data_IF_037643560757
#
_entry.id   IF_037643560757
#
_cell.length_a   1.000
_cell.length_b   1.000
_cell.length_c   1.000
_cell.angle_alpha   90.00
_cell.angle_beta   90.00
_cell.angle_gamma   90.00
#
_symmetry.space_group_name_H-M   'P 1'
#
loop_
_entity.id
_entity.type
_entity.pdbx_description
1 polymer ?
#
# COMPACT_ATOMS: atom_id res chain seq x y z
N UNK A 1 -11.41 -13.81 -0.27
CA UNK A 1 -10.76 -13.55 0.75
C UNK A 1 -10.66 -12.19 1.02
N UNK A 2 -10.91 -11.55 1.40
CA UNK A 2 -11.15 -9.87 1.91
C UNK A 2 -10.02 -9.58 3.01
N UNK A 3 -9.37 -8.24 2.64
CA UNK A 3 -8.15 -7.66 3.67
C UNK A 3 -9.08 -6.43 3.61
N UNK A 4 -8.94 -6.01 5.10
CA UNK A 4 -9.42 -4.39 5.88
C UNK A 4 -7.70 -3.47 5.28
N UNK A 5 -8.46 -2.44 4.50
CA UNK A 5 -7.38 -1.24 4.63
C UNK A 5 -7.93 -0.25 5.28
N UNK A 6 -6.68 0.15 6.04
CA UNK A 6 -6.96 1.12 7.12
C UNK A 6 -5.93 2.53 6.70
N UNK A 7 -6.21 3.41 6.75
CA UNK A 7 -4.72 4.43 6.74
C UNK A 7 -4.77 4.95 8.37
N UNK A 8 -5.48 4.96 9.17
CA UNK A 8 -5.14 5.00 10.49
C UNK A 8 -4.35 3.87 11.00
N UNK A 9 -4.76 3.13 11.01
CA UNK A 9 -3.57 1.75 11.12
C UNK A 9 -2.19 2.07 10.54
N UNK A 10 -2.10 1.98 9.05
CA UNK A 10 -0.61 2.48 8.82
C UNK A 10 -0.20 3.85 9.35
N UNK A 11 -0.76 4.73 9.26
CA UNK A 11 -0.17 6.09 10.47
C UNK A 11 0.16 5.74 11.79
N UNK A 12 -0.40 4.83 12.76
CA UNK A 12 0.10 4.38 14.00
C UNK A 12 0.92 3.64 14.17
N UNK A 13 1.60 2.73 12.60
CA UNK A 13 2.76 2.16 12.79
C UNK A 13 4.26 3.07 12.39
N UNK A 14 3.71 3.33 11.39
CA UNK A 14 4.93 4.80 10.78
C UNK A 14 4.70 6.01 10.94
N UNK A 15 4.12 6.67 11.65
CA UNK A 15 3.92 7.86 11.73
C UNK A 15 2.68 8.42 13.48
N UNK A 16 3.41 7.28 14.30
CA UNK A 16 2.68 7.35 15.53
C UNK A 16 3.16 8.87 16.31
N UNK A 17 3.64 9.68 15.87
CA UNK A 17 4.26 11.25 16.45
C UNK A 17 3.26 12.30 15.89
N UNK A 18 2.32 11.46 14.80
CA UNK A 18 1.20 12.47 14.19
C UNK A 18 -0.01 11.53 13.32
N UNK A 19 -0.60 11.20 14.66
CA UNK A 19 -1.40 10.66 14.79
C UNK A 19 -3.12 11.25 13.95
N UNK A 20 -3.59 10.49 13.33
CA UNK A 20 -4.92 11.05 12.61
C UNK A 20 -5.71 11.68 13.78
N UNK A 21 -6.46 12.97 13.24
CA UNK A 21 -7.63 13.50 14.07
C UNK A 21 -8.57 12.23 13.93
N UNK A 22 -10.03 12.70 15.14
CA UNK A 22 -11.18 11.88 15.30
C UNK A 22 -11.63 12.26 13.91
N UNK A 23 -11.79 13.62 13.29
CA UNK A 23 -12.43 13.83 12.29
C UNK A 23 -11.92 13.63 11.28
N UNK A 24 -10.37 13.52 11.16
CA UNK A 24 -9.57 12.76 9.82
C UNK A 24 -10.06 11.44 9.66
N UNK A 25 -9.83 10.36 11.05
CA UNK A 25 -10.45 9.22 10.82
C UNK A 25 -11.87 8.77 9.95
N UNK A 26 -12.93 9.55 10.21
CA UNK A 26 -13.97 9.47 10.14
C UNK A 26 -14.23 9.99 8.61
N UNK A 27 -13.44 10.43 8.05
CA UNK A 27 -13.01 11.44 6.22
C UNK A 27 -12.69 10.03 5.57
N UNK A 28 -11.79 9.05 6.48
CA UNK A 28 -11.08 8.14 5.61
C UNK A 28 -11.75 6.69 6.47
N UNK A 29 -13.01 5.70 6.56
CA UNK A 29 -12.84 4.80 7.15
C UNK A 29 -12.16 4.10 6.31
N UNK A 30 -12.18 2.70 7.02
CA UNK A 30 -11.22 1.35 6.68
C UNK A 30 -12.07 0.64 5.84
N UNK A 31 -11.38 0.39 4.40
CA UNK A 31 -12.40 -0.08 3.48
C UNK A 31 -11.69 -1.70 3.15
N UNK A 32 -12.76 -2.13 2.19
CA UNK A 32 -12.75 -3.90 2.11
C UNK A 32 -12.01 -3.85 0.74
N UNK A 33 -10.74 -4.75 0.85
CA UNK A 33 -10.70 -5.12 -0.57
C UNK A 33 -10.12 -6.07 -0.91
N UNK A 34 -10.22 -7.19 -1.85
CA UNK A 34 -9.89 -8.18 -2.42
C UNK A 34 -8.07 -8.80 -1.85
N UNK A 35 -7.56 -9.21 -1.12
CA UNK A 35 -6.38 -9.80 -1.24
C UNK A 35 -5.78 -10.08 -2.56
N UNK A 36 -6.39 -10.92 -3.09
CA UNK A 36 -5.65 -10.67 -4.80
C UNK A 36 -6.42 -10.20 -5.26
N UNK A 37 -6.17 -8.95 -6.57
CA UNK A 37 -6.91 -8.67 -7.43
C UNK A 37 -6.64 -9.07 -8.95
N UNK A 38 -7.66 -8.90 -9.86
CA UNK A 38 -7.24 -9.01 -11.65
C UNK A 38 -6.74 -7.92 -11.97
N UNK A 39 -6.04 -7.65 -12.59
CA UNK A 39 -5.56 -6.29 -13.09
C UNK A 39 -6.85 -6.16 -14.39
N UNK A 40 -7.36 -4.80 -14.83
CA UNK A 40 -8.36 -5.04 -15.59
C UNK A 40 -7.93 -5.17 -16.75
N UNK A 41 -6.85 -4.45 -17.41
CA UNK A 41 -6.49 -4.82 -19.32
C UNK A 41 -5.79 -5.95 -19.15
N UNK A 42 -4.51 -6.65 -18.58
CA UNK A 42 -4.02 -7.44 -18.46
C UNK A 42 -4.66 -8.82 -18.12
N UNK A 43 -5.51 -9.16 -17.59
CA UNK A 43 -6.07 -10.35 -16.49
C UNK A 43 -5.26 -11.14 -15.44
N UNK A 44 -4.26 -10.40 -15.37
CA UNK A 44 -2.79 -11.16 -14.30
C UNK A 44 -3.61 -11.16 -13.13
N UNK A 45 -3.60 -12.12 -11.98
CA UNK A 45 -3.92 -11.97 -10.96
C UNK A 45 -3.20 -11.37 -9.83
N UNK A 46 -3.15 -10.07 -9.39
CA UNK A 46 -1.72 -9.25 -8.50
C UNK A 46 -2.40 -9.32 -7.12
N UNK A 47 -1.30 -9.64 -5.83
CA UNK A 47 -1.39 -9.52 -4.33
C UNK A 47 -1.62 -7.98 -4.39
N UNK A 48 -2.73 -7.41 -3.50
CA UNK A 48 -3.24 -6.23 -3.32
C UNK A 48 -3.05 -6.00 -1.83
N UNK A 49 -1.87 -6.03 -1.67
CA UNK A 49 -1.69 -5.53 0.07
C UNK A 49 -0.41 -4.43 0.31
N UNK A 50 -0.15 -4.27 1.15
CA UNK A 50 0.71 -2.87 1.92
C UNK A 50 0.77 -2.56 2.87
N UNK A 51 1.22 -1.68 3.06
CA UNK A 51 1.33 -1.05 5.12
C UNK A 51 -0.24 -0.88 5.53
N UNK A 52 -0.97 -0.81 4.40
CA UNK A 52 -2.29 -0.16 4.80
C UNK A 52 -3.72 -1.33 5.30
N UNK A 53 -2.70 -2.48 4.41
CA UNK A 53 -3.68 -4.02 4.85
C UNK A 53 -3.05 -4.32 6.21
N UNK A 54 -4.68 -3.92 6.90
CA UNK A 54 -4.78 -4.45 8.68
C UNK A 54 -4.72 -5.80 8.85
N UNK A 55 -6.05 -6.67 8.45
CA UNK A 55 -6.38 -7.64 8.66
C UNK A 55 -7.28 -8.28 7.26
N UNK A 56 -7.24 -10.13 7.59
CA UNK A 56 -8.11 -10.64 6.66
C UNK A 56 -9.52 -10.47 7.50
N UNK A 57 -10.21 -10.65 6.16
CA UNK A 57 -12.00 -10.50 6.94
C UNK A 57 -12.22 -11.83 7.72
N UNK A 58 -13.18 -12.05 8.62
CA UNK A 58 -13.84 -13.22 8.64
C UNK A 58 -12.66 -14.43 9.38
N UNK A 59 -11.32 -13.02 9.71
CA UNK A 59 -10.43 -13.89 10.54
C UNK A 59 -10.52 -13.90 12.30
N UNK A 60 -10.08 -14.18 12.60
CA UNK A 60 -9.68 -13.90 14.14
C UNK A 60 -8.50 -12.53 14.39
N UNK A 61 -8.24 -11.67 14.32
CA UNK A 61 -8.17 -10.53 14.40
C UNK A 61 -6.61 -10.36 14.24
N UNK A 62 -5.96 -11.11 15.36
CA UNK A 62 -4.12 -11.29 15.39
C UNK A 62 -3.66 -12.40 13.97
N UNK A 63 -4.17 -13.28 14.19
CA UNK A 63 -3.86 -14.57 13.11
C UNK A 63 -4.27 -13.75 11.64
N UNK A 64 -5.30 -13.15 11.47
CA UNK A 64 -5.58 -12.10 9.93
C UNK A 64 -4.27 -10.97 10.00
N UNK A 65 -4.03 -10.31 10.45
CA UNK A 65 -2.47 -9.47 11.09
C UNK A 65 -1.41 -10.41 10.61
N UNK A 66 -1.33 -11.02 11.22
CA UNK A 66 0.18 -11.78 11.00
C UNK A 66 0.20 -12.42 9.84
N UNK A 67 -1.10 -13.48 9.19
CA UNK A 67 -1.06 -13.57 7.65
C UNK A 67 -0.46 -12.30 6.59
N UNK A 68 -1.07 -11.53 7.30
CA UNK A 68 -1.01 -9.78 6.23
C UNK A 68 0.46 -9.69 6.25
N UNK A 69 0.89 -9.54 7.55
CA UNK A 69 2.86 -9.40 7.37
C UNK A 69 3.25 -10.62 6.89
N UNK A 70 2.96 -11.52 6.79
CA UNK A 70 3.83 -12.31 6.58
C UNK A 70 4.08 -12.54 4.58
N UNK A 71 2.66 -12.35 4.21
CA UNK A 71 2.41 -12.20 2.98
C UNK A 71 2.99 -10.93 2.51
N UNK A 72 3.19 -9.95 3.09
CA UNK A 72 4.06 -8.68 3.02
C UNK A 72 5.23 -8.76 2.99
N UNK A 73 5.87 -9.29 3.72
CA UNK A 73 7.35 -9.97 3.88
C UNK A 73 7.72 -11.02 3.04
N UNK A 74 6.91 -11.80 2.30
CA UNK A 74 6.92 -12.67 1.13
C UNK A 74 7.59 -11.60 -0.34
N UNK A 75 6.32 -10.82 0.14
CA UNK A 75 6.85 -9.60 -1.19
C UNK A 75 7.93 -8.57 -1.57
N UNK A 76 8.23 -8.72 -0.36
CA UNK A 76 9.74 -7.62 -0.80
C UNK A 76 10.73 -8.12 -0.37
N UNK A 77 10.98 -9.32 -1.37
CA UNK A 77 12.00 -10.50 -1.06
C UNK A 77 13.23 -9.68 -2.34
N UNK A 78 14.50 -9.85 -2.62
CA UNK A 78 15.23 -9.09 -3.37
C UNK A 78 15.61 -8.84 -4.97
N UNK A 79 14.44 -10.25 -5.01
CA UNK A 79 14.17 -11.06 -6.53
C UNK A 79 13.55 -9.98 -7.05
N UNK A 80 12.39 -9.84 -6.23
CA UNK A 80 10.78 -8.68 -6.57
C UNK A 80 11.11 -7.41 -6.51
N UNK A 81 12.75 -6.42 -6.45
CA UNK A 81 12.45 -5.28 -5.79
C UNK A 81 13.24 -4.43 -7.26
N UNK A 82 12.26 -3.70 -7.71
CA UNK A 82 13.50 -2.68 -8.33
C UNK A 82 14.17 -1.47 -7.37
N UNK A 83 15.37 -1.01 -7.62
CA UNK A 83 15.82 0.06 -6.86
C UNK A 83 16.20 1.14 -8.02
N UNK A 84 15.79 2.52 -7.32
CA UNK A 84 15.61 3.44 -8.08
C UNK A 84 16.47 4.49 -7.53
N UNK A 85 17.62 5.33 -8.10
CA UNK A 85 18.76 5.81 -7.17
C UNK A 85 18.18 7.58 -8.38
N UNK A 86 17.44 7.89 -8.11
CA UNK A 86 16.81 9.51 -8.93
C UNK A 86 18.33 10.24 -9.34
N UNK A 87 17.93 11.19 -10.19
CA UNK A 87 18.66 12.17 -11.07
C UNK A 87 18.22 13.36 -11.05
N UNK A 88 18.42 14.63 -10.75
CA UNK A 88 17.52 15.38 -11.38
C UNK A 88 16.78 15.42 -13.22
N UNK A 89 15.54 15.52 -12.86
CA UNK A 89 15.03 15.77 -13.83
C UNK A 89 14.26 14.20 -14.56
N UNK A 90 14.14 13.36 -13.60
CA UNK A 90 13.96 12.23 -14.08
C UNK A 90 12.47 11.94 -13.96
N UNK A 91 11.96 11.18 -14.40
CA UNK A 91 10.14 10.88 -13.69
C UNK A 91 10.08 9.28 -14.00
N UNK A 92 9.12 8.81 -13.18
CA UNK A 92 8.96 7.97 -13.36
C UNK A 92 7.64 7.27 -13.14
N UNK A 93 6.91 6.62 -14.15
CA UNK A 93 5.69 6.19 -14.03
C UNK A 93 6.01 4.48 -13.42
N UNK A 94 4.71 4.04 -12.32
CA UNK A 94 4.63 2.72 -11.97
C UNK A 94 3.03 2.62 -12.08
N UNK A 95 2.46 1.43 -11.97
CA UNK A 95 0.99 0.96 -12.17
C UNK A 95 0.82 0.26 -10.33
N UNK A 96 0.15 1.65 -9.95
CA UNK A 96 -0.41 1.16 -8.31
C UNK A 96 -0.93 -0.26 -8.43
N UNK A 97 -1.93 -0.66 -9.60
CA UNK A 97 -2.88 -2.32 -9.73
C UNK A 97 -1.63 -3.10 -9.55
N UNK A 98 -0.76 -3.02 -9.53
CA UNK A 98 0.28 -4.28 -9.68
C UNK A 98 1.58 -4.32 -8.57
N UNK A 99 1.86 -3.01 -8.44
CA UNK A 99 3.21 -2.75 -7.56
C UNK A 99 2.64 -2.30 -5.98
N UNK A 100 3.73 -2.55 -4.76
CA UNK A 100 4.22 -1.43 -3.92
C UNK A 100 5.14 -0.76 -4.09
N UNK A 101 5.67 0.50 -3.31
CA UNK A 101 6.76 1.00 -3.46
C UNK A 101 6.92 1.87 -2.15
N UNK A 102 8.07 2.15 -1.93
CA UNK A 102 8.45 3.39 -0.46
C UNK A 102 9.57 3.86 -0.46
N UNK A 103 9.85 4.70 -0.76
CA UNK A 103 11.36 5.72 -0.21
C UNK A 103 11.92 4.95 0.90
N UNK A 104 13.33 4.88 0.58
CA UNK A 104 14.42 4.78 1.52
C UNK A 104 14.52 5.90 2.55
N UNK A 105 15.23 5.80 3.89
CA UNK A 105 15.37 7.00 5.01
C UNK A 105 16.48 7.91 4.24
N UNK A 106 16.04 9.28 4.21
CA UNK A 106 17.17 9.89 3.93
C UNK A 106 17.34 11.30 5.05
N UNK A 107 18.68 12.24 5.06
CA UNK A 107 19.00 12.82 5.80
C UNK A 107 17.62 14.13 5.78
N UNK A 108 17.02 14.06 6.45
CA UNK A 108 16.09 15.32 6.50
C UNK A 108 16.66 16.59 7.26
N UNK A 109 17.72 16.73 8.24
CA UNK A 109 18.08 17.49 8.38
C UNK A 109 19.02 18.28 7.38
N UNK A 110 19.60 17.69 6.63
CA UNK A 110 20.39 18.53 5.46
C UNK A 110 20.16 18.19 4.17
N UNK A 111 19.62 17.26 3.61
CA UNK A 111 19.18 17.09 2.16
C UNK A 111 17.82 17.93 2.15
N UNK A 112 17.57 18.77 1.21
CA UNK A 112 16.65 18.77 0.44
C UNK A 112 15.63 17.89 -0.52
N UNK A 113 14.15 17.50 -0.53
CA UNK A 113 13.68 15.98 -1.66
C UNK A 113 12.65 16.75 -2.03
N UNK A 114 12.41 17.09 -3.43
CA UNK A 114 11.20 17.79 -3.00
C UNK A 114 10.91 16.46 -4.73
N UNK A 115 9.65 15.81 -4.47
CA UNK A 115 9.06 14.81 -5.17
C UNK A 115 7.81 15.09 -5.90
N UNK A 116 7.18 15.48 -7.32
CA UNK A 116 5.98 15.79 -6.87
C UNK A 116 5.27 14.70 -8.08
N UNK A 117 3.97 14.54 -7.46
CA UNK A 117 3.41 13.46 -7.96
C UNK A 117 1.89 13.72 -8.53
N UNK A 118 1.25 13.04 -9.92
CA UNK A 118 0.28 13.77 -10.13
C UNK A 118 -0.30 11.57 -10.15
N UNK A 119 -1.39 11.10 -9.90
CA UNK A 119 -2.19 10.29 -10.04
C UNK A 119 -3.49 10.38 -10.54
N UNK A 120 -3.35 8.89 -11.71
CA UNK A 120 -5.35 8.87 -11.90
C UNK A 120 -5.83 7.85 -11.69
N UNK A 121 -7.07 8.43 -11.31
CA UNK A 121 -7.59 7.76 -10.84
C UNK A 121 -8.15 6.43 -11.17
N UNK A 122 -8.25 5.58 -10.26
CA UNK A 122 -8.69 3.91 -11.00
C UNK A 122 -9.98 3.35 -10.35
N UNK A 123 -10.00 2.19 -11.08
CA UNK A 123 -11.49 1.50 -10.72
C UNK A 123 -11.91 0.60 -9.63
N UNK A 124 -12.75 0.36 -9.15
CA UNK A 124 -12.50 -0.41 -7.73
C UNK A 124 -12.20 -1.75 -7.88
N UNK A 125 -11.30 -2.09 -7.14
CA UNK A 125 -10.67 -3.44 -7.39
C UNK A 125 -11.90 -4.96 -7.11
N UNK A 126 -11.66 -5.81 -8.12
CA UNK A 126 -12.59 -6.99 -8.42
C UNK A 126 -11.55 -8.66 -8.23
N UNK A 127 -11.53 -9.57 -7.40
CA UNK A 127 -11.00 -10.83 -8.15
C UNK A 127 -11.58 -11.83 -8.89
N UNK A 128 -13.22 -12.09 -9.03
CA UNK A 128 -14.11 -12.15 -9.83
C UNK A 128 -15.03 -10.94 -10.79
N UNK A 129 -15.16 -10.72 -11.62
CA UNK A 129 -16.29 -9.90 -12.07
C UNK A 129 -17.52 -10.85 -11.60
N UNK A 130 -18.79 -10.02 -10.92
CA UNK A 130 -19.57 -10.58 -10.78
C UNK A 130 -20.55 -9.93 -12.24
#
# INVERSE_FOLDING_TARGET
MHVMHSLDYSRSRNHAHEPLTEEQKRAVPPVEHPLVRTHPETGRRCIYLGDHAQNVVGMDYAAGQALVDEINDQLVKSERVYSHRWQPNEFMIWDNRCVMHRSRPFDTAHDRRVVRRCTVLGEVPWLFKT
#
